data_IF_852062133964
#
_entry.id   IF_852062133964
#
_cell.length_a   1.000
_cell.length_b   1.000
_cell.length_c   1.000
_cell.angle_alpha   90.00
_cell.angle_beta   90.00
_cell.angle_gamma   90.00
#
_symmetry.space_group_name_H-M   'P 1'
#
loop_
_entity.id
_entity.type
_entity.pdbx_description
1 polymer ?
#
# COMPACT_ATOMS: atom_id res chain seq x y z
N UNK A 1 -15.67 -40.16 -27.91
CA UNK A 1 -15.53 -40.63 -26.40
C UNK A 1 -14.20 -40.99 -26.11
N UNK A 2 -13.39 -40.29 -26.20
CA UNK A 2 -11.83 -40.27 -26.14
C UNK A 2 -11.44 -41.23 -24.79
N UNK A 3 -11.00 -42.52 -24.58
CA UNK A 3 -10.74 -43.07 -23.49
C UNK A 3 -9.32 -42.72 -23.37
N UNK A 4 -9.34 -41.86 -22.12
CA UNK A 4 -8.09 -41.51 -21.69
C UNK A 4 -7.61 -42.52 -20.45
N UNK A 5 -5.98 -43.04 -21.15
CA UNK A 5 -5.29 -44.06 -20.73
C UNK A 5 -5.13 -43.55 -19.23
N UNK A 6 -4.93 -44.75 -18.32
CA UNK A 6 -4.91 -44.11 -16.76
C UNK A 6 -3.35 -43.51 -16.73
N UNK A 7 -2.24 -44.22 -17.47
CA UNK A 7 -1.04 -44.17 -17.35
C UNK A 7 -1.13 -42.64 -17.93
N UNK A 8 -1.50 -42.09 -18.54
CA UNK A 8 -1.47 -40.69 -19.43
C UNK A 8 -2.12 -39.59 -18.06
N UNK A 9 -3.40 -40.19 -17.31
CA UNK A 9 -3.69 -39.39 -16.13
C UNK A 9 -2.88 -39.17 -14.77
N UNK A 10 -1.84 -40.64 -14.65
CA UNK A 10 -0.65 -40.25 -13.69
C UNK A 10 0.29 -39.27 -13.84
N UNK A 11 0.34 -39.03 -15.63
CA UNK A 11 1.74 -38.46 -15.48
C UNK A 11 1.01 -37.07 -16.19
N UNK A 12 -0.27 -37.00 -15.90
CA UNK A 12 -0.74 -35.46 -15.69
C UNK A 12 -0.97 -34.87 -14.38
N UNK A 13 -1.17 -36.18 -13.51
CA UNK A 13 -1.17 -35.71 -12.31
C UNK A 13 0.42 -35.10 -11.85
N UNK A 14 1.04 -36.04 -11.99
CA UNK A 14 2.77 -35.99 -11.68
C UNK A 14 3.10 -34.61 -12.21
N UNK A 15 2.85 -34.41 -13.26
CA UNK A 15 3.07 -32.96 -13.77
C UNK A 15 2.38 -31.78 -13.73
N UNK A 16 1.43 -32.22 -12.56
CA UNK A 16 0.56 -30.78 -11.77
C UNK A 16 1.19 -30.61 -10.49
N UNK A 17 1.99 -31.86 -10.07
CA UNK A 17 2.59 -31.77 -8.66
C UNK A 17 4.30 -30.56 -8.78
N UNK A 18 4.44 -30.85 -10.06
CA UNK A 18 5.87 -30.28 -10.21
C UNK A 18 6.14 -28.83 -10.53
N UNK A 19 4.72 -28.36 -10.91
CA UNK A 19 5.25 -27.19 -10.81
C UNK A 19 5.65 -26.04 -10.05
N UNK A 20 6.77 -25.48 -9.38
CA UNK A 20 6.65 -24.35 -8.41
C UNK A 20 5.68 -23.25 -8.21
N UNK A 21 4.91 -23.68 -7.11
CA UNK A 21 4.16 -22.61 -6.48
C UNK A 21 5.13 -21.43 -6.54
N UNK A 22 4.77 -20.75 -7.53
CA UNK A 22 6.36 -19.16 -7.15
C UNK A 22 5.02 -18.47 -6.44
N UNK A 23 5.16 -18.44 -5.22
CA UNK A 23 4.72 -17.38 -4.83
C UNK A 23 4.75 -16.10 -4.80
N UNK A 24 3.48 -15.30 -5.45
CA UNK A 24 3.91 -13.88 -6.34
C UNK A 24 4.28 -13.19 -4.67
N UNK A 25 5.52 -12.61 -4.88
CA UNK A 25 6.15 -11.93 -3.85
C UNK A 25 5.50 -11.26 -3.52
N UNK A 26 5.12 -11.39 -2.14
CA UNK A 26 4.13 -10.82 -1.12
C UNK A 26 3.98 -9.02 -0.85
N UNK A 27 3.73 -8.77 -2.16
CA UNK A 27 2.38 -7.77 -2.26
C UNK A 27 1.78 -7.72 -0.59
N UNK A 28 2.26 -7.12 0.28
CA UNK A 28 1.08 -7.26 0.92
C UNK A 28 -0.05 -6.19 0.60
N UNK A 29 -0.60 -7.63 0.64
CA UNK A 29 -2.10 -6.88 -0.53
C UNK A 29 -3.02 -6.42 0.86
N UNK A 30 -3.26 -5.26 0.63
CA UNK A 30 -3.89 -3.56 0.87
C UNK A 30 -5.59 -4.35 0.56
N UNK A 31 -6.46 -4.19 1.71
CA UNK A 31 -7.91 -4.67 1.59
C UNK A 31 -8.54 -2.88 0.74
N UNK A 32 -7.90 -2.09 1.52
CA UNK A 32 -8.72 -0.98 1.03
C UNK A 32 -7.34 0.41 1.52
N UNK A 33 -7.58 1.84 1.06
CA UNK A 33 -7.21 2.96 1.14
C UNK A 33 -7.90 3.76 2.46
N UNK A 34 -7.46 4.43 3.22
CA UNK A 34 -7.55 5.37 4.45
C UNK A 34 -6.68 6.97 3.94
N UNK A 35 -7.96 7.69 2.91
CA UNK A 35 -7.20 9.10 2.63
C UNK A 35 -7.50 10.17 4.02
N UNK A 36 -6.68 10.25 4.76
CA UNK A 36 -6.91 11.03 5.80
C UNK A 36 -6.86 12.76 5.70
N UNK A 37 -7.88 13.66 5.61
CA UNK A 37 -7.26 14.61 5.92
C UNK A 37 -7.38 15.40 7.02
N UNK A 38 -6.71 16.55 7.25
CA UNK A 38 -6.14 17.13 8.77
C UNK A 38 -7.14 18.40 8.49
N UNK A 39 -7.59 18.85 9.69
CA UNK A 39 -8.25 20.60 9.40
C UNK A 39 -6.94 21.36 9.94
N UNK A 40 -6.05 22.14 9.49
CA UNK A 40 -4.95 23.09 10.48
C UNK A 40 -5.20 23.57 11.43
N UNK A 41 -6.48 24.09 11.16
CA UNK A 41 -7.39 25.02 12.68
C UNK A 41 -7.54 24.58 13.69
N UNK A 42 -7.73 22.87 14.00
CA UNK A 42 -8.13 21.97 14.91
C UNK A 42 -6.37 21.34 15.36
N UNK A 43 -5.05 21.37 14.23
CA UNK A 43 -4.25 20.97 14.53
C UNK A 43 -3.41 22.03 15.73
N UNK A 44 -3.11 23.04 15.11
CA UNK A 44 -2.33 24.19 15.72
C UNK A 44 -3.38 24.69 16.74
N UNK A 45 -4.27 24.77 17.45
CA UNK A 45 -5.18 24.97 18.30
C UNK A 45 -5.34 23.94 19.68
N UNK A 46 -4.17 22.46 19.80
CA UNK A 46 -4.58 21.52 20.83
C UNK A 46 -3.60 22.06 22.05
N UNK A 47 -3.88 22.35 23.50
CA UNK A 47 -3.00 22.83 24.68
C UNK A 47 -1.89 22.33 24.57
N UNK A 48 -1.58 20.81 24.53
CA UNK A 48 -0.53 20.18 24.14
C UNK A 48 0.57 20.35 22.79
N UNK A 49 0.69 20.96 22.18
CA UNK A 49 1.27 21.37 21.17
C UNK A 49 1.63 22.92 21.49
N UNK A 50 2.85 22.60 22.38
CA UNK A 50 3.08 24.38 23.01
C UNK A 50 3.92 25.40 21.61
N UNK A 51 4.28 24.51 20.38
CA UNK A 51 4.68 24.99 19.79
C UNK A 51 4.37 24.84 18.03
N UNK A 52 3.38 25.05 17.48
CA UNK A 52 2.65 25.01 15.92
C UNK A 52 3.87 25.52 14.95
N UNK A 53 4.48 24.82 14.52
CA UNK A 53 5.79 25.62 13.10
C UNK A 53 4.66 26.03 11.75
N UNK A 54 4.85 26.87 11.25
CA UNK A 54 4.17 26.64 9.79
C UNK A 54 4.73 26.67 8.91
N UNK A 55 4.80 25.72 7.97
CA UNK A 55 5.71 25.25 6.78
C UNK A 55 6.48 27.21 5.87
N UNK A 56 7.83 26.85 5.92
CA UNK A 56 8.67 28.38 5.30
C UNK A 56 7.79 28.86 3.70
N UNK A 57 6.90 27.78 2.99
CA UNK A 57 6.75 28.58 2.33
C UNK A 57 5.74 29.04 1.81
N UNK A 58 4.22 29.26 2.71
CA UNK A 58 3.50 30.30 3.60
C UNK A 58 2.55 29.47 4.28
N UNK A 59 1.64 30.21 5.12
CA UNK A 59 0.69 29.55 5.87
C UNK A 59 -0.27 28.94 4.88
N UNK A 60 -0.55 27.22 5.00
CA UNK A 60 -1.38 26.93 4.53
C UNK A 60 -2.93 27.45 4.53
N UNK A 61 -3.83 27.49 3.50
CA UNK A 61 -4.72 27.69 3.45
C UNK A 61 -5.80 26.96 4.56
N UNK A 62 -7.13 28.00 4.80
CA UNK A 62 -7.91 27.34 6.00
C UNK A 62 -9.10 26.32 5.01
N UNK A 63 -8.65 24.92 4.34
CA UNK A 63 -9.29 24.01 4.23
C UNK A 63 -8.66 22.64 4.34
N UNK A 64 -9.15 21.43 4.30
CA UNK A 64 -8.45 20.47 4.18
C UNK A 64 -7.22 20.05 3.37
N UNK A 65 -5.93 19.98 3.90
CA UNK A 65 -5.13 19.29 3.75
C UNK A 65 -4.63 17.76 4.12
N UNK A 66 -3.80 16.97 2.70
CA UNK A 66 -4.18 15.49 2.50
C UNK A 66 -2.99 15.49 3.94
N UNK A 67 -2.79 14.43 5.28
CA UNK A 67 -2.61 14.22 5.77
C UNK A 67 -1.73 13.26 5.63
N UNK A 68 -2.11 11.71 5.08
CA UNK A 68 -1.72 10.57 5.03
C UNK A 68 -2.33 9.99 3.82
N UNK A 69 -1.79 8.99 3.36
CA UNK A 69 -2.79 7.92 2.72
C UNK A 69 -2.50 6.64 2.84
N UNK A 70 -3.25 5.75 3.28
CA UNK A 70 -2.61 4.85 4.21
C UNK A 70 -3.73 3.08 3.72
N UNK A 71 -2.67 2.19 3.37
CA UNK A 71 -3.25 0.50 3.16
C UNK A 71 -3.48 0.67 4.54
N UNK A 72 -4.55 -0.48 4.52
CA UNK A 72 -4.98 -1.02 5.28
C UNK A 72 -5.40 -2.24 5.06
N UNK A 73 -5.16 -3.03 6.31
CA UNK A 73 -5.54 -4.98 5.87
C UNK A 73 -6.20 -5.20 7.04
N UNK A 74 -7.19 -5.30 6.19
CA UNK A 74 -8.83 -5.90 6.92
C UNK A 74 -8.38 -7.09 8.04
N UNK A 75 -7.71 -7.91 7.55
CA UNK A 75 -7.00 -9.08 8.59
C UNK A 75 -6.70 -9.01 9.55
N UNK A 76 -5.56 -7.81 9.66
CA UNK A 76 -5.11 -7.95 10.64
C UNK A 76 -5.37 -6.76 11.72
N UNK A 77 -6.73 -6.17 11.11
CA UNK A 77 -7.32 -4.79 12.06
C UNK A 77 -6.31 -3.73 11.91
N UNK A 78 -4.92 -3.56 10.96
CA UNK A 78 -4.07 -2.61 11.31
C UNK A 78 -3.54 -1.70 9.76
N UNK A 79 -2.82 -0.66 9.40
CA UNK A 79 -2.48 -0.19 9.00
C UNK A 79 -1.15 -0.96 8.45
N UNK A 80 -0.74 -1.14 7.81
CA UNK A 80 0.31 -1.47 6.98
C UNK A 80 1.32 -0.53 6.27
N UNK A 81 2.59 -0.90 6.92
CA UNK A 81 3.82 0.27 6.85
C UNK A 81 5.25 -0.40 6.93
N UNK A 82 5.94 0.03 6.50
CA UNK A 82 7.51 0.27 6.28
C UNK A 82 7.20 -1.23 5.29
N UNK A 83 6.81 -1.37 3.77
CA UNK A 83 6.72 -2.35 2.69
C UNK A 83 8.10 -2.92 2.51
N UNK A 84 8.83 -1.73 2.00
CA UNK A 84 9.85 -1.84 1.60
C UNK A 84 11.31 -0.60 2.04
N UNK A 85 11.98 -1.39 3.01
CA UNK A 85 13.40 -0.61 3.50
C UNK A 85 14.33 -0.25 2.82
N UNK A 86 14.20 -0.39 1.41
CA UNK A 86 15.03 -0.14 0.73
C UNK A 86 14.65 0.86 -0.47
N UNK A 87 13.39 1.24 -1.18
CA UNK A 87 12.36 2.05 -1.69
C UNK A 87 12.65 3.72 -0.76
N UNK A 88 13.39 4.31 -1.35
CA UNK A 88 13.84 5.42 -0.70
C UNK A 88 12.83 6.87 -1.70
N UNK A 89 12.15 7.92 -0.91
CA UNK A 89 11.60 8.57 -1.32
C UNK A 89 12.69 10.08 -2.03
N UNK A 90 12.31 10.11 -2.85
CA UNK A 90 13.56 10.96 -4.54
C UNK A 90 12.32 11.84 -4.82
N UNK A 91 12.97 13.19 -4.02
CA UNK A 91 11.45 14.51 -4.47
C UNK A 91 12.05 15.03 -6.36
N UNK A 92 13.16 14.51 -7.07
CA UNK A 92 13.15 14.48 -8.25
C UNK A 92 12.70 13.62 -9.30
N UNK A 93 12.57 12.32 -8.69
CA UNK A 93 11.83 11.08 -9.81
C UNK A 93 10.35 11.96 -9.92
N UNK A 94 10.25 13.06 -11.10
CA UNK A 94 9.29 13.82 -12.21
C UNK A 94 7.93 13.14 -10.90
N UNK A 95 7.43 14.11 -9.81
CA UNK A 95 6.43 14.82 -10.01
C UNK A 95 4.91 13.66 -10.42
N UNK A 96 5.06 12.71 -10.12
CA UNK A 96 3.97 11.42 -10.38
C UNK A 96 3.93 10.92 -8.82
N UNK A 97 2.39 11.09 -8.76
CA UNK A 97 1.80 10.27 -8.27
C UNK A 97 2.57 8.97 -6.97
N UNK A 98 2.51 9.48 -5.99
CA UNK A 98 2.88 8.72 -4.82
C UNK A 98 2.23 7.24 -4.91
N UNK A 99 3.23 6.24 -5.40
CA UNK A 99 3.35 5.32 -6.08
C UNK A 99 2.18 4.29 -5.84
N UNK A 100 0.92 4.31 -7.16
CA UNK A 100 0.01 3.67 -6.73
C UNK A 100 0.68 2.90 -8.11
N UNK A 101 1.34 1.90 -7.98
CA UNK A 101 1.64 0.95 -8.99
C UNK A 101 0.45 0.31 -9.48
N UNK A 102 0.10 0.45 -10.48
CA UNK A 102 -1.28 0.36 -11.55
C UNK A 102 -1.08 -1.56 -11.25
N UNK A 103 -2.22 -1.83 -10.90
CA UNK A 103 -2.15 -3.21 -10.45
C UNK A 103 -1.86 -3.80 -12.54
#
# INVERSE_FOLDING_TARGET
MATLKPSLLLYILASLCISPFIPAQGVAQSDFFYLNLMWPGSYCNTANFKTCCMPTTSKPALDFIVESMEMYDSYSGSVITNCNSTCNFYVNQGSYVIWLDEV
#
